data_IF_020535403280
#
_entry.id   IF_020535403280
#
_cell.length_a   1.000
_cell.length_b   1.000
_cell.length_c   1.000
_cell.angle_alpha   90.00
_cell.angle_beta   90.00
_cell.angle_gamma   90.00
#
_symmetry.space_group_name_H-M   'P 1'
#
loop_
_entity.id
_entity.type
_entity.pdbx_description
1 polymer ?
#
# COMPACT_ATOMS: atom_id res chain seq x y z
N UNK A 1 23.45 33.68 44.05
CA UNK A 1 22.99 32.39 43.69
C UNK A 1 22.38 31.62 45.40
N UNK A 2 20.93 31.33 45.29
CA UNK A 2 20.60 30.63 46.48
C UNK A 2 20.64 29.52 46.62
N UNK A 3 20.91 28.34 47.47
CA UNK A 3 21.10 27.39 48.30
C UNK A 3 19.91 26.52 46.99
N UNK A 4 18.62 27.18 46.53
CA UNK A 4 17.41 26.30 46.29
C UNK A 4 17.64 26.36 44.40
N UNK A 5 18.36 27.15 44.06
CA UNK A 5 18.36 27.44 42.30
C UNK A 5 19.44 26.47 42.12
N UNK A 6 20.49 26.45 43.14
CA UNK A 6 22.01 25.18 42.96
C UNK A 6 20.96 23.99 43.14
N UNK A 7 20.05 23.58 43.36
CA UNK A 7 19.46 22.66 43.73
C UNK A 7 18.77 22.00 42.36
N UNK A 8 18.02 23.32 41.98
CA UNK A 8 17.01 22.75 40.94
C UNK A 8 18.08 22.72 39.71
N UNK A 9 19.20 23.61 39.91
CA UNK A 9 19.90 23.72 38.55
C UNK A 9 20.75 21.94 38.62
N UNK A 10 20.86 21.60 39.51
CA UNK A 10 21.32 20.04 39.87
C UNK A 10 20.81 18.89 39.78
N UNK A 11 18.89 18.93 39.69
CA UNK A 11 18.07 18.18 39.62
C UNK A 11 17.70 18.42 38.09
N UNK A 12 17.89 19.04 37.25
CA UNK A 12 17.82 20.00 36.06
C UNK A 12 18.70 19.05 34.92
N UNK A 13 20.11 19.33 35.70
CA UNK A 13 21.31 19.28 34.52
C UNK A 13 20.97 17.24 35.07
N UNK A 14 20.93 16.75 35.79
CA UNK A 14 20.67 15.68 36.21
C UNK A 14 19.36 14.85 34.99
N UNK A 15 18.32 15.23 34.83
CA UNK A 15 17.03 14.99 34.19
C UNK A 15 18.05 15.02 32.50
N UNK A 16 18.32 16.02 32.25
CA UNK A 16 18.85 15.96 30.82
C UNK A 16 20.10 15.04 30.84
N UNK A 17 20.97 14.78 31.69
CA UNK A 17 22.25 13.74 31.23
C UNK A 17 21.59 12.23 31.53
N UNK A 18 20.28 12.15 32.20
CA UNK A 18 19.37 10.90 32.35
C UNK A 18 18.55 10.89 30.81
N UNK A 19 17.72 11.71 30.34
CA UNK A 19 17.23 11.77 28.79
C UNK A 19 18.59 12.01 27.73
N UNK A 20 19.38 11.99 27.73
CA UNK A 20 20.71 11.95 26.82
C UNK A 20 20.86 11.15 27.16
N UNK A 21 21.46 10.15 27.80
CA UNK A 21 21.65 8.66 28.63
C UNK A 21 20.75 7.27 27.71
N UNK A 22 19.28 8.09 27.79
CA UNK A 22 18.22 7.27 27.80
C UNK A 22 17.99 7.33 26.00
N UNK A 23 18.22 8.38 25.81
CA UNK A 23 17.86 8.56 24.23
C UNK A 23 19.21 8.33 23.27
N UNK A 24 20.63 7.99 24.34
CA UNK A 24 22.14 7.25 23.57
C UNK A 24 22.02 5.94 23.72
N UNK A 25 21.31 5.21 24.74
CA UNK A 25 20.67 3.54 25.35
C UNK A 25 19.65 3.27 24.31
N UNK A 26 18.56 4.24 23.88
CA UNK A 26 17.95 3.98 23.36
C UNK A 26 18.17 3.89 21.35
N UNK A 27 18.99 4.60 21.29
CA UNK A 27 19.97 4.95 19.46
C UNK A 27 20.57 3.72 19.72
N UNK A 28 21.45 3.52 20.79
CA UNK A 28 22.64 2.23 20.87
C UNK A 28 21.47 1.04 21.02
N UNK A 29 20.71 0.87 21.34
CA UNK A 29 19.47 -0.28 21.41
C UNK A 29 19.37 -0.69 19.88
N UNK A 30 18.60 0.78 19.05
CA UNK A 30 18.42 0.53 17.96
C UNK A 30 19.32 0.42 16.68
N UNK A 31 20.51 0.50 17.21
CA UNK A 31 22.06 0.35 16.43
C UNK A 31 22.66 -1.33 16.60
N UNK A 32 21.94 -1.55 17.85
CA UNK A 32 22.63 -3.28 18.01
C UNK A 32 21.88 -4.08 17.45
N UNK A 33 20.42 -3.59 16.76
CA UNK A 33 19.60 -4.71 16.32
C UNK A 33 19.62 -4.35 14.53
N UNK A 34 20.80 -5.50 13.77
CA UNK A 34 20.66 -5.28 12.03
C UNK A 34 19.08 -5.60 11.71
N UNK A 35 18.01 -4.98 11.90
CA UNK A 35 16.93 -5.45 11.55
C UNK A 35 15.63 -4.53 10.00
N UNK A 36 15.22 -5.51 10.00
CA UNK A 36 14.45 -4.92 8.26
C UNK A 36 13.21 -5.21 8.59
N UNK A 37 12.47 -4.36 7.18
CA UNK A 37 11.23 -4.01 6.98
C UNK A 37 10.50 -4.38 5.98
N UNK A 38 9.14 -4.84 5.25
CA UNK A 38 8.20 -4.83 4.77
C UNK A 38 7.08 -5.62 5.21
N UNK A 39 6.21 -5.31 5.53
CA UNK A 39 5.20 -5.85 5.41
C UNK A 39 4.77 -7.49 4.73
N UNK A 40 4.31 -8.45 5.16
CA UNK A 40 3.87 -9.82 4.15
C UNK A 40 2.54 -9.65 3.65
N UNK A 41 2.22 -9.22 2.74
CA UNK A 41 0.75 -9.12 2.19
C UNK A 41 0.36 -9.93 1.03
N UNK A 42 0.86 -11.13 1.04
CA UNK A 42 1.08 -11.94 0.29
C UNK A 42 -0.69 -12.68 0.00
N UNK A 43 -0.82 -12.85 1.13
CA UNK A 43 -2.33 -13.12 1.59
C UNK A 43 -3.41 -12.70 1.06
N UNK A 44 -3.18 -10.61 0.53
CA UNK A 44 -3.76 -9.91 -0.05
C UNK A 44 -3.80 -9.81 -1.27
N UNK A 45 -2.66 -9.85 -1.29
CA UNK A 45 -2.23 -10.06 -3.70
C UNK A 45 -2.65 -11.03 -3.82
N UNK A 46 -3.35 -10.33 -5.45
CA UNK A 46 -4.10 -11.13 -5.91
C UNK A 46 -2.53 -11.63 -7.60
N UNK A 47 -1.53 -11.54 -7.13
CA UNK A 47 -0.98 -11.67 -8.73
C UNK A 47 -1.02 -13.24 -8.88
N UNK A 48 -0.91 -13.87 -10.19
CA UNK A 48 -1.10 -15.09 -10.38
C UNK A 48 -0.34 -15.49 -12.26
N UNK A 49 0.24 -16.41 -11.90
CA UNK A 49 0.78 -16.89 -13.32
C UNK A 49 0.37 -17.51 -13.49
N UNK A 50 0.17 -17.26 -15.25
CA UNK A 50 -0.38 -18.20 -16.13
C UNK A 50 0.35 -19.43 -16.06
N UNK A 51 -0.75 -20.73 -16.10
CA UNK A 51 -0.29 -22.38 -16.02
C UNK A 51 -0.90 -22.50 -17.37
N UNK A 52 0.32 -22.54 -18.07
CA UNK A 52 0.78 -23.09 -19.62
C UNK A 52 -0.15 -24.61 -20.49
N UNK A 53 -0.23 -25.36 -19.11
CA UNK A 53 -1.06 -26.70 -19.27
C UNK A 53 -2.51 -26.55 -19.42
N UNK A 54 -3.38 -25.33 -19.18
CA UNK A 54 -4.67 -25.04 -19.05
C UNK A 54 -4.81 -24.22 -20.61
N UNK A 55 -4.07 -24.46 -21.22
CA UNK A 55 -4.49 -24.39 -22.62
C UNK A 55 -6.07 -24.74 -23.87
N UNK A 56 -6.68 -24.25 -24.13
CA UNK A 56 -8.07 -24.40 -24.45
C UNK A 56 -9.10 -24.67 -23.13
N UNK A 57 -9.03 -24.63 -22.04
CA UNK A 57 -9.58 -24.69 -20.98
C UNK A 57 -10.44 -23.35 -20.77
N UNK A 58 -11.89 -23.87 -20.04
CA UNK A 58 -12.54 -22.57 -19.41
C UNK A 58 -13.02 -23.29 -18.30
N UNK A 59 -12.30 -22.14 -17.52
CA UNK A 59 -12.37 -22.46 -15.80
C UNK A 59 -13.65 -21.43 -15.12
N UNK A 60 -14.15 -22.13 -14.10
CA UNK A 60 -14.77 -20.84 -13.18
C UNK A 60 -13.50 -20.18 -11.92
N UNK A 61 -13.72 -19.18 -11.90
CA UNK A 61 -13.22 -18.44 -10.28
C UNK A 61 -13.85 -17.89 -9.60
N UNK A 62 -13.55 -17.50 -8.39
CA UNK A 62 -14.41 -17.00 -7.59
C UNK A 62 -13.11 -16.60 -6.05
N UNK A 63 -13.31 -15.44 -6.12
CA UNK A 63 -12.32 -14.75 -4.35
C UNK A 63 -13.59 -14.28 -4.00
N UNK A 64 -13.44 -14.77 -2.97
CA UNK A 64 -14.26 -14.02 -1.40
C UNK A 64 -13.01 -12.95 -0.40
N UNK A 65 -13.57 -11.61 -0.48
CA UNK A 65 -12.78 -11.02 0.49
C UNK A 65 -13.26 -10.44 1.14
N UNK A 66 -13.83 -10.75 2.69
CA UNK A 66 -14.37 -10.49 4.08
C UNK A 66 -13.60 -9.37 4.74
N UNK A 67 -13.72 -8.70 5.45
CA UNK A 67 -12.84 -7.69 5.95
C UNK A 67 -14.32 -6.89 6.97
N UNK A 68 -13.05 -6.86 8.34
CA UNK A 68 -13.51 -5.76 9.16
C UNK A 68 -12.19 -4.64 9.64
N UNK A 69 -12.46 -3.64 9.08
CA UNK A 69 -11.23 -2.46 9.40
C UNK A 69 -11.80 -1.42 10.43
N UNK A 70 -11.42 -1.06 11.72
CA UNK A 70 -11.76 0.02 12.52
C UNK A 70 -10.24 0.88 12.89
N UNK A 71 -10.61 2.29 12.34
CA UNK A 71 -9.86 3.18 12.48
C UNK A 71 -9.97 4.11 13.83
N UNK A 72 -9.34 3.82 14.70
CA UNK A 72 -9.52 4.42 16.24
C UNK A 72 -9.18 6.13 16.00
N UNK A 73 -9.07 6.94 15.19
CA UNK A 73 -8.24 8.23 15.31
C UNK A 73 -9.34 9.14 15.34
N UNK A 74 -8.84 10.18 16.25
CA UNK A 74 -9.67 11.27 17.01
C UNK A 74 -9.07 12.41 16.53
N UNK A 75 -7.64 12.63 16.11
CA UNK A 75 -7.25 13.51 15.81
C UNK A 75 -7.79 14.11 14.00
N UNK A 76 -7.07 15.83 14.38
CA UNK A 76 -7.50 16.74 13.19
C UNK A 76 -6.88 16.16 11.38
N UNK A 77 -5.78 14.40 11.50
CA UNK A 77 -5.26 14.67 10.30
C UNK A 77 -5.95 13.67 9.69
N UNK A 78 -6.60 12.47 10.04
CA UNK A 78 -7.51 11.25 9.51
C UNK A 78 -8.40 11.23 10.07
N UNK A 79 -9.66 10.60 10.03
CA UNK A 79 -11.19 10.51 10.25
C UNK A 79 -10.53 9.05 10.37
N UNK A 80 -11.30 8.81 12.30
CA UNK A 80 -11.91 7.53 12.55
C UNK A 80 -13.22 6.99 11.95
N UNK A 81 -13.12 5.43 11.40
CA UNK A 81 -14.45 5.10 10.98
C UNK A 81 -13.88 3.88 10.82
N UNK A 82 -15.36 2.95 10.76
CA UNK A 82 -14.92 1.30 10.65
C UNK A 82 -15.68 0.81 9.12
N UNK A 83 -15.15 0.13 8.43
CA UNK A 83 -15.06 -0.81 7.42
C UNK A 83 -15.66 -2.33 7.70
N UNK A 84 -16.34 -2.58 6.85
CA UNK A 84 -17.42 -3.95 7.74
C UNK A 84 -18.16 -4.31 6.42
N UNK A 85 -17.40 -5.24 5.91
CA UNK A 85 -18.09 -5.95 4.70
C UNK A 85 -17.73 -7.17 3.65
N UNK A 86 -18.52 -7.60 2.75
CA UNK A 86 -17.41 -8.87 2.16
C UNK A 86 -17.30 -8.23 0.21
N UNK A 87 -16.13 -8.67 -0.17
CA UNK A 87 -16.29 -8.31 -1.59
C UNK A 87 -16.27 -9.71 -2.39
N UNK A 88 -17.08 -9.82 -3.53
CA UNK A 88 -17.17 -11.19 -4.40
C UNK A 88 -16.86 -11.18 -5.71
N UNK A 89 -16.18 -11.40 -6.31
CA UNK A 89 -15.37 -11.83 -7.57
C UNK A 89 -15.43 -12.92 -8.17
N UNK A 90 -17.04 -13.38 -8.86
CA UNK A 90 -17.17 -14.34 -9.66
C UNK A 90 -16.50 -14.43 -11.11
N UNK A 91 -15.92 -14.80 -11.48
CA UNK A 91 -15.45 -14.85 -12.76
C UNK A 91 -15.24 -16.27 -13.75
N UNK A 92 -16.00 -15.98 -15.04
CA UNK A 92 -15.31 -17.14 -16.17
C UNK A 92 -13.75 -16.49 -16.73
N UNK A 93 -13.15 -17.98 -16.93
CA UNK A 93 -11.77 -17.91 -17.06
C UNK A 93 -11.58 -18.67 -18.31
N UNK A 94 -11.14 -18.27 -19.40
CA UNK A 94 -10.86 -19.01 -20.51
C UNK A 94 -9.43 -18.90 -21.21
N UNK A 95 -8.51 -19.63 -21.19
CA UNK A 95 -7.31 -19.12 -21.80
C UNK A 95 -7.34 -20.26 -23.54
N UNK A 96 -6.95 -19.27 -24.41
CA UNK A 96 -7.21 -19.49 -25.40
C UNK A 96 -5.95 -20.28 -26.18
N UNK A 97 -4.76 -19.89 -25.57
CA UNK A 97 -3.35 -20.10 -25.89
C UNK A 97 -2.67 -20.35 -24.40
N UNK A 98 -1.84 -21.21 -24.88
CA UNK A 98 -0.99 -21.35 -23.46
C UNK A 98 -0.17 -20.23 -22.78
N UNK A 99 -0.14 -18.85 -23.56
CA UNK A 99 0.34 -17.66 -23.31
C UNK A 99 -0.98 -16.86 -23.01
N UNK A 100 -1.96 -16.71 -23.30
CA UNK A 100 -3.25 -15.89 -23.57
C UNK A 100 -4.45 -16.56 -22.64
N UNK A 101 -4.80 -15.76 -21.90
CA UNK A 101 -6.03 -15.91 -20.48
C UNK A 101 -7.38 -14.70 -21.11
N UNK A 102 -8.46 -14.70 -20.97
CA UNK A 102 -9.35 -14.10 -20.94
C UNK A 102 -10.45 -14.02 -19.87
N UNK A 103 -10.43 -13.06 -19.25
CA UNK A 103 -11.23 -12.95 -17.43
C UNK A 103 -12.69 -12.02 -18.11
N UNK A 104 -13.62 -12.53 -17.82
CA UNK A 104 -14.92 -11.98 -18.04
C UNK A 104 -15.87 -12.49 -16.77
N UNK A 105 -16.23 -11.38 -15.45
CA UNK A 105 -16.67 -11.30 -14.19
C UNK A 105 -17.95 -10.31 -13.83
N UNK A 106 -18.17 -10.44 -12.60
CA UNK A 106 -18.33 -9.54 -11.91
C UNK A 106 -17.70 -8.99 -10.31
N UNK A 107 -17.33 -7.71 -10.12
CA UNK A 107 -17.03 -7.32 -8.80
C UNK A 107 -18.30 -6.87 -8.15
N UNK A 108 -18.41 -7.34 -7.01
CA UNK A 108 -19.38 -6.89 -6.00
C UNK A 108 -18.98 -6.23 -4.61
N UNK A 109 -19.19 -5.46 -4.13
CA UNK A 109 -18.72 -5.00 -2.59
C UNK A 109 -20.09 -4.77 -1.97
N UNK A 110 -20.76 -5.15 -0.80
CA UNK A 110 -21.64 -5.37 0.12
C UNK A 110 -21.04 -4.56 1.73
N UNK A 111 -21.14 -3.59 1.72
CA UNK A 111 -21.23 -3.32 3.31
C UNK A 111 -22.02 -3.65 3.92
N UNK A 112 -21.67 -4.08 5.14
CA UNK A 112 -22.87 -4.58 6.49
C UNK A 112 -23.27 -3.51 6.74
N UNK A 113 -25.03 -3.80 7.03
CA UNK A 113 -26.01 -2.59 7.76
C UNK A 113 -26.52 -1.84 6.23
N UNK A 114 -25.89 -1.66 5.03
CA UNK A 114 -26.71 -0.99 3.93
C UNK A 114 -27.62 -2.07 3.23
N UNK A 115 -28.53 -1.56 2.61
CA UNK A 115 -29.36 -2.53 1.90
C UNK A 115 -29.01 -3.02 0.71
N UNK A 116 -28.28 -2.25 -0.23
CA UNK A 116 -28.22 -2.39 -1.25
C UNK A 116 -26.53 -2.86 -1.38
N UNK A 117 -25.99 -3.22 -2.47
CA UNK A 117 -24.38 -3.21 -2.86
C UNK A 117 -24.06 -1.72 -2.92
N UNK A 118 -22.47 -2.05 -2.17
CA UNK A 118 -22.36 -0.35 -2.34
C UNK A 118 -21.11 -0.11 -3.77
N UNK A 119 -20.83 -1.08 -4.17
CA UNK A 119 -20.55 -1.18 -5.51
C UNK A 119 -20.66 -2.68 -6.51
N UNK A 120 -20.83 -2.47 -7.70
CA UNK A 120 -20.95 -3.35 -8.51
C UNK A 120 -20.60 -3.22 -9.99
N UNK A 121 -19.50 -3.85 -10.72
CA UNK A 121 -18.31 -3.38 -11.75
C UNK A 121 -18.20 -4.42 -12.37
N UNK A 122 -18.47 -4.76 -13.82
CA UNK A 122 -17.90 -5.89 -14.77
C UNK A 122 -16.13 -6.39 -14.76
N UNK A 123 -15.94 -7.29 -14.84
CA UNK A 123 -14.48 -7.44 -14.39
C UNK A 123 -14.46 -7.64 -16.00
N UNK A 124 -13.15 -7.55 -16.66
CA UNK A 124 -13.04 -8.18 -18.12
C UNK A 124 -11.17 -7.69 -18.21
N UNK A 125 -10.37 -8.88 -18.30
CA UNK A 125 -9.33 -8.99 -18.66
C UNK A 125 -8.88 -9.56 -19.38
N UNK A 126 -7.76 -9.21 -20.52
CA UNK A 126 -7.20 -10.43 -21.25
C UNK A 126 -5.44 -9.40 -20.90
N UNK A 127 -4.86 -11.49 -20.31
CA UNK A 127 -3.89 -11.47 -20.10
C UNK A 127 -2.54 -12.10 -20.66
N UNK A 128 -1.93 -11.41 -21.55
CA UNK A 128 -0.31 -11.93 -22.12
C UNK A 128 0.70 -12.61 -21.90
N UNK A 129 1.11 -13.67 -21.45
CA UNK A 129 2.52 -13.65 -20.33
C UNK A 129 3.43 -14.40 -21.69
N UNK A 130 4.59 -13.59 -21.59
CA UNK A 130 5.42 -14.04 -22.29
C UNK A 130 7.24 -14.10 -21.19
N UNK A 131 7.47 -15.57 -21.15
CA UNK A 131 8.56 -15.86 -19.66
C UNK A 131 7.73 -15.25 -18.56
N UNK A 132 9.04 -14.25 -18.20
CA UNK A 132 8.58 -13.78 -16.68
C UNK A 132 8.10 -11.88 -16.76
N UNK A 133 7.78 -12.10 -18.09
CA UNK A 133 6.72 -10.91 -18.78
C UNK A 133 5.40 -11.45 -18.79
N UNK A 134 4.36 -9.96 -18.41
CA UNK A 134 3.22 -10.36 -18.49
C UNK A 134 2.24 -8.71 -18.78
N UNK A 135 1.43 -9.07 -19.60
CA UNK A 135 0.96 -7.57 -20.17
C UNK A 135 -0.61 -7.84 -19.71
N UNK A 136 -1.29 -6.94 -19.45
CA UNK A 136 -2.91 -6.63 -18.84
C UNK A 136 -3.56 -5.55 -19.50
N UNK A 137 -4.47 -5.85 -20.13
CA UNK A 137 -5.35 -5.31 -20.82
C UNK A 137 -6.73 -5.45 -19.95
N UNK A 138 -7.42 -4.25 -19.33
CA UNK A 138 -8.83 -4.07 -18.91
C UNK A 138 -8.79 -4.27 -16.69
N UNK A 139 -9.11 -5.30 -16.56
CA UNK A 139 -9.03 -5.15 -14.79
C UNK A 139 -7.23 -5.20 -14.49
N UNK A 140 -6.54 -4.73 -13.97
CA UNK A 140 -5.21 -4.81 -13.30
C UNK A 140 -5.31 -5.24 -11.97
N UNK A 141 -3.23 -6.04 -12.40
CA UNK A 141 -3.30 -6.95 -10.83
C UNK A 141 -2.72 -5.60 -10.08
N UNK A 142 -3.86 -4.87 -9.52
CA UNK A 142 -3.18 -3.86 -8.67
C UNK A 142 -3.17 -3.32 -7.45
N UNK A 143 -3.13 -2.00 -6.65
CA UNK A 143 -3.15 -2.18 -5.58
C UNK A 143 -1.89 -2.71 -4.55
N UNK A 144 -1.73 -3.64 -4.04
CA UNK A 144 -0.37 -3.47 -3.19
C UNK A 144 0.33 -4.61 -4.07
N UNK A 145 -0.35 -4.92 -5.21
CA UNK A 145 0.57 -5.86 -6.42
C UNK A 145 1.56 -4.82 -7.01
N UNK A 146 1.40 -3.86 -6.99
CA UNK A 146 2.26 -2.83 -7.08
C UNK A 146 3.79 -2.63 -6.37
N UNK A 147 3.34 -3.01 -5.08
CA UNK A 147 4.34 -3.27 -3.89
C UNK A 147 5.01 -1.22 -3.45
N UNK A 148 4.23 -0.32 -3.75
CA UNK A 148 4.15 0.70 -3.50
C UNK A 148 4.08 1.01 -1.65
N UNK A 149 5.14 1.69 -1.19
CA UNK A 149 4.79 2.20 -0.02
C UNK A 149 3.92 2.84 0.73
N UNK A 150 3.81 2.93 1.55
CA UNK A 150 2.18 3.05 2.02
C UNK A 150 2.15 4.75 2.30
N UNK A 151 2.72 5.76 2.47
CA UNK A 151 2.97 7.19 1.57
C UNK A 151 3.18 7.24 0.48
N UNK A 152 2.90 6.24 -0.70
CA UNK A 152 2.34 6.97 -1.63
C UNK A 152 0.89 5.75 -1.91
N UNK A 153 0.59 4.48 -1.65
CA UNK A 153 -0.45 3.77 -1.77
C UNK A 153 -0.94 3.38 -0.54
N UNK A 154 -2.13 3.63 -0.24
CA UNK A 154 -2.91 3.61 0.83
C UNK A 154 -3.03 2.19 1.54
N UNK A 155 -2.77 1.54 2.02
CA UNK A 155 -2.89 -0.37 1.67
C UNK A 155 -4.76 -0.45 1.88
N UNK A 156 -5.78 0.38 2.55
CA UNK A 156 -6.81 0.23 2.61
C UNK A 156 -8.03 0.21 0.74
N UNK A 157 -7.24 0.87 0.09
CA UNK A 157 -7.50 0.78 -1.36
C UNK A 157 -7.84 -0.98 -1.59
N UNK A 158 -7.30 -1.82 -0.88
CA UNK A 158 -7.84 -3.21 -1.19
C UNK A 158 -9.34 -3.22 -1.13
N UNK A 159 -10.05 -2.70 0.04
CA UNK A 159 -11.31 -2.24 0.33
C UNK A 159 -12.07 -1.65 -0.58
N UNK A 160 -11.47 0.24 -0.52
CA UNK A 160 -12.52 1.21 -0.94
C UNK A 160 -11.64 1.02 -2.58
N UNK A 161 -10.97 1.20 -2.88
CA UNK A 161 -10.57 1.01 -4.43
C UNK A 161 -10.12 -0.12 -4.84
N UNK A 162 -10.67 -1.24 -4.78
CA UNK A 162 -9.97 -2.32 -5.46
C UNK A 162 -10.20 -2.78 -6.83
N UNK A 163 -10.69 -2.40 -7.88
CA UNK A 163 -10.71 -2.04 -8.91
C UNK A 163 -9.96 -1.01 -9.62
N UNK A 164 -8.72 -1.68 -10.43
CA UNK A 164 -7.85 -0.68 -11.16
C UNK A 164 -8.12 -1.04 -12.97
N UNK A 165 -8.43 -0.45 -13.54
CA UNK A 165 -8.61 -0.71 -15.01
C UNK A 165 -7.69 0.37 -15.96
N UNK A 166 -7.24 -0.34 -17.08
CA UNK A 166 -6.55 0.46 -17.99
C UNK A 166 -5.21 -0.74 -18.53
N UNK A 167 -4.12 -0.07 -18.41
CA UNK A 167 -2.65 -1.07 -18.77
C UNK A 167 -2.20 -0.97 -17.96
N UNK A 168 -1.09 -2.39 -17.78
CA UNK A 168 -0.36 -3.04 -16.83
C UNK A 168 0.70 -4.18 -17.64
N UNK A 169 1.91 -3.63 -17.54
CA UNK A 169 3.35 -4.52 -17.81
C UNK A 169 3.92 -5.21 -16.40
N UNK A 170 4.34 -6.18 -16.44
CA UNK A 170 4.69 -6.73 -15.05
C UNK A 170 5.84 -7.60 -15.75
N UNK A 171 7.05 -7.40 -14.86
CA UNK A 171 8.22 -8.33 -15.05
C UNK A 171 8.88 -9.17 -14.05
N UNK A 172 8.78 -9.86 -13.37
CA UNK A 172 9.22 -10.92 -11.94
C UNK A 172 10.28 -11.85 -12.74
N UNK A 173 11.57 -11.49 -12.34
CA UNK A 173 12.35 -12.22 -12.56
C UNK A 173 13.52 -12.54 -11.08
N UNK A 174 14.02 -13.94 -10.80
CA UNK A 174 14.62 -13.65 -9.47
C UNK A 174 15.33 -12.29 -8.74
N UNK A 175 15.98 -11.81 -9.30
CA UNK A 175 16.78 -10.49 -9.47
C UNK A 175 15.75 -8.95 -9.92
N UNK A 176 15.02 -8.92 -10.20
CA UNK A 176 14.23 -8.05 -10.46
C UNK A 176 12.93 -8.21 -10.93
N UNK A 177 11.87 -7.06 -10.06
CA UNK A 177 10.82 -6.78 -9.82
C UNK A 177 10.31 -5.60 -10.79
N UNK A 178 9.70 -5.67 -11.91
CA UNK A 178 8.90 -4.24 -12.43
C UNK A 178 7.90 -4.43 -13.31
N UNK A 179 7.00 -3.26 -12.10
CA UNK A 179 5.42 -3.25 -12.94
C UNK A 179 5.67 -1.36 -13.63
N UNK A 180 4.63 -1.35 -14.46
CA UNK A 180 4.31 -0.27 -14.90
C UNK A 180 2.51 -0.08 -15.06
N UNK A 181 2.10 0.77 -14.40
CA UNK A 181 0.40 0.72 -15.34
C UNK A 181 0.00 2.50 -15.83
N UNK A 182 -1.09 2.03 -15.88
CA UNK A 182 -2.00 2.90 -16.36
C UNK A 182 -3.32 2.59 -15.48
N UNK A 183 -4.26 2.91 -14.71
CA UNK A 183 -5.01 3.05 -14.17
C UNK A 183 -6.64 4.26 -14.66
N UNK A 184 -7.12 3.66 -15.47
CA UNK A 184 -8.19 4.98 -15.58
C UNK A 184 -9.35 4.98 -14.91
N UNK A 185 -9.42 6.35 -14.25
CA UNK A 185 -10.49 6.02 -13.04
C UNK A 185 -11.50 6.86 -13.13
N UNK A 186 -11.10 8.42 -14.01
CA UNK A 186 -12.70 8.15 -14.76
C UNK A 186 -12.59 9.25 -16.06
N UNK A 187 -13.57 8.48 -17.10
CA UNK A 187 -13.36 8.74 -18.32
C UNK A 187 -14.15 10.28 -18.44
N UNK A 188 -13.93 10.78 -19.27
CA UNK A 188 -14.80 12.11 -19.84
C UNK A 188 -15.68 12.02 -21.04
N UNK A 189 -16.80 12.83 -21.37
CA UNK A 189 -16.87 12.49 -22.48
C UNK A 189 -17.62 14.29 -22.21
N UNK A 190 -18.25 14.89 -23.98
CA UNK A 190 -18.43 15.88 -24.07
C UNK A 190 -19.39 16.58 -23.37
N UNK A 191 -19.31 17.92 -22.66
CA UNK A 191 -19.58 18.49 -21.88
C UNK A 191 -19.94 17.58 -20.42
N UNK A 192 -18.73 16.96 -19.41
CA UNK A 192 -18.58 16.45 -18.31
C UNK A 192 -19.07 17.49 -17.50
N UNK A 193 -19.27 17.08 -16.22
CA UNK A 193 -19.14 18.25 -15.36
C UNK A 193 -18.28 17.97 -14.18
N UNK A 194 -17.20 17.35 -14.94
CA UNK A 194 -15.91 16.39 -13.96
C UNK A 194 -14.94 16.43 -15.18
N UNK A 195 -13.77 16.14 -14.15
CA UNK A 195 -12.54 15.98 -15.07
C UNK A 195 -12.28 14.78 -15.11
N UNK A 196 -11.35 14.45 -15.78
CA UNK A 196 -10.75 12.61 -16.14
C UNK A 196 -9.82 12.88 -15.14
N UNK A 197 -9.60 11.71 -14.45
CA UNK A 197 -8.84 11.09 -13.66
C UNK A 197 -7.87 10.15 -14.13
N UNK A 198 -6.81 10.26 -13.86
CA UNK A 198 -5.99 8.68 -14.52
C UNK A 198 -4.82 8.55 -13.11
N UNK A 199 -4.45 7.40 -12.57
CA UNK A 199 -3.36 7.58 -11.76
C UNK A 199 -2.58 6.15 -13.19
N UNK A 200 -1.17 6.20 -12.78
CA UNK A 200 -0.03 6.27 -13.20
C UNK A 200 1.04 5.37 -12.45
N UNK A 201 1.35 4.87 -12.53
CA UNK A 201 3.08 4.29 -11.81
C UNK A 201 3.67 3.65 -12.60
N UNK A 202 5.06 3.49 -11.52
CA UNK A 202 5.81 2.28 -11.70
C UNK A 202 6.84 1.76 -10.57
N UNK A 203 6.88 0.41 -10.52
CA UNK A 203 7.14 0.17 -9.53
C UNK A 203 8.86 -0.69 -10.02
N UNK A 204 10.12 -0.56 -9.42
CA UNK A 204 10.84 -1.13 -9.94
C UNK A 204 11.68 -1.80 -9.00
N UNK A 205 12.45 -3.03 -8.51
CA UNK A 205 13.30 -3.32 -7.35
C UNK A 205 14.21 -4.32 -8.05
N UNK A 206 15.38 -3.66 -7.82
CA UNK A 206 16.58 -4.47 -8.49
C UNK A 206 17.42 -5.18 -7.71
N UNK A 207 17.50 -6.38 -7.10
CA UNK A 207 18.51 -6.99 -6.46
C UNK A 207 19.79 -6.70 -6.51
N UNK A 208 21.37 -6.26 -6.28
CA UNK A 208 22.05 -6.28 -6.43
C UNK A 208 23.00 -7.31 -6.10
N UNK A 209 23.18 -7.76 -4.59
CA UNK A 209 23.69 -8.93 -4.02
C UNK A 209 22.56 -10.12 -3.88
N UNK A 210 22.70 -11.21 -3.59
CA UNK A 210 21.75 -12.17 -3.88
C UNK A 210 22.84 -13.34 -2.98
N UNK A 211 22.45 -13.74 -1.76
CA UNK A 211 23.24 -14.85 -1.01
C UNK A 211 22.12 -15.90 -0.52
N UNK A 212 22.26 -17.04 0.06
CA UNK A 212 21.37 -17.74 0.66
C UNK A 212 20.44 -17.46 1.56
N UNK A 213 20.85 -16.66 2.38
CA UNK A 213 20.12 -15.86 3.67
C UNK A 213 20.28 -14.40 3.75
N UNK A 214 20.66 -13.82 2.44
CA UNK A 214 21.06 -12.63 2.13
C UNK A 214 20.54 -11.78 0.83
N UNK A 215 20.05 -11.09 0.65
CA UNK A 215 19.89 -9.97 -0.31
C UNK A 215 19.91 -8.49 0.05
N UNK A 216 20.24 -7.73 -0.76
CA UNK A 216 20.49 -6.20 -1.06
C UNK A 216 19.99 -6.06 -2.15
N UNK A 217 18.86 -5.03 -2.01
CA UNK A 217 18.46 -4.32 -3.25
C UNK A 217 18.30 -3.13 -3.35
N UNK A 218 17.89 -2.04 -4.63
CA UNK A 218 17.61 -0.79 -4.60
C UNK A 218 15.86 -0.86 -4.99
N UNK A 219 14.63 -0.49 -4.60
CA UNK A 219 13.55 -0.02 -4.77
C UNK A 219 13.39 1.36 -6.10
N UNK A 220 12.81 1.56 -6.77
CA UNK A 220 12.51 2.30 -7.18
C UNK A 220 10.94 2.71 -7.71
N UNK A 221 10.32 4.19 -7.17
CA UNK A 221 9.08 3.83 -7.27
C UNK A 221 8.63 5.43 -7.55
N UNK A 222 7.69 5.52 -8.86
CA UNK A 222 6.95 6.92 -9.37
C UNK A 222 5.54 6.45 -9.57
N UNK A 223 4.75 7.68 -9.05
CA UNK A 223 3.47 7.65 -9.45
C UNK A 223 2.36 9.03 -9.82
N UNK A 224 2.16 9.26 -10.66
CA UNK A 224 1.07 10.32 -11.15
C UNK A 224 -0.08 9.62 -11.37
N UNK A 225 -0.64 11.31 -10.49
CA UNK A 225 -2.51 11.48 -10.53
C UNK A 225 -2.29 12.57 -11.16
N UNK A 226 -3.13 12.17 -12.25
CA UNK A 226 -3.61 13.60 -13.24
C UNK A 226 -5.19 14.09 -13.06
N UNK A 227 -5.47 14.79 -13.48
CA UNK A 227 -7.10 15.29 -13.34
C UNK A 227 -7.08 16.22 -13.72
N UNK A 228 -7.49 16.14 -14.98
CA UNK A 228 -7.67 17.21 -16.13
C UNK A 228 -8.55 16.88 -17.02
N UNK A 229 -8.38 17.08 -18.98
CA UNK A 229 -9.43 17.14 -19.59
C UNK A 229 -9.82 18.21 -20.41
N UNK A 230 -10.04 18.24 -21.75
CA UNK A 230 -9.88 19.11 -22.28
C UNK A 230 -11.87 19.93 -22.62
N UNK A 231 -12.20 18.28 -22.73
CA UNK A 231 -13.65 18.89 -23.21
C UNK A 231 -15.12 18.10 -22.21
N UNK A 232 -14.63 19.01 -21.41
CA UNK A 232 -15.42 18.69 -19.61
C UNK A 232 -15.91 20.70 -20.13
N UNK A 233 -16.78 20.76 -18.92
CA UNK A 233 -17.33 21.59 -18.34
C UNK A 233 -17.04 22.46 -16.90
N UNK A 234 -16.15 21.42 -16.66
CA UNK A 234 -16.04 22.14 -15.18
C UNK A 234 -14.54 22.50 -15.67
N UNK A 235 -14.76 24.01 -15.13
CA UNK A 235 -13.81 25.04 -15.11
C UNK A 235 -12.62 25.16 -14.31
N UNK A 236 -12.23 24.37 -13.30
CA UNK A 236 -11.43 24.03 -12.50
C UNK A 236 -10.17 23.45 -13.08
N UNK A 237 -8.97 23.46 -12.20
CA UNK A 237 -7.89 23.68 -12.26
C UNK A 237 -7.72 22.05 -12.67
N UNK A 238 -6.26 22.03 -14.01
CA UNK A 238 -5.61 20.75 -14.14
C UNK A 238 -4.43 20.57 -13.16
N UNK A 239 -4.70 19.70 -12.77
CA UNK A 239 -3.78 19.19 -11.73
C UNK A 239 -2.68 17.98 -11.84
N UNK A 240 -1.41 18.40 -12.00
CA UNK A 240 -0.95 16.84 -11.95
C UNK A 240 0.29 16.54 -10.80
N UNK A 241 -0.27 15.48 -9.49
CA UNK A 241 0.48 15.19 -8.56
C UNK A 241 1.51 14.01 -9.11
N UNK A 242 2.57 14.62 -8.59
CA UNK A 242 4.19 13.32 -9.25
C UNK A 242 4.58 13.19 -7.29
N UNK A 243 5.02 11.71 -7.41
CA UNK A 243 5.00 11.32 -6.32
C UNK A 243 6.37 9.80 -6.60
N UNK A 244 7.49 9.88 -5.65
CA UNK A 244 8.75 9.22 -6.08
C UNK A 244 9.54 8.83 -5.12
N UNK A 245 10.02 7.55 -5.10
CA UNK A 245 10.31 6.71 -4.01
C UNK A 245 11.82 6.24 -4.42
N UNK A 246 12.87 6.62 -3.49
CA UNK A 246 14.47 5.51 -3.87
C UNK A 246 14.41 5.16 -2.88
N UNK A 247 14.87 3.80 -2.26
CA UNK A 247 15.41 3.35 -1.46
C UNK A 247 16.74 1.92 -1.32
N UNK A 248 16.98 1.43 -0.49
CA UNK A 248 17.71 0.90 -0.31
C UNK A 248 17.08 -0.85 0.60
N UNK A 249 16.89 -1.64 -0.04
CA UNK A 249 16.85 -2.88 0.82
C UNK A 249 17.55 -3.97 0.95
N UNK A 250 17.07 -4.43 2.30
CA UNK A 250 18.49 -5.35 2.52
C UNK A 250 17.62 -6.63 3.52
N UNK A 251 17.83 -7.66 3.05
CA UNK A 251 16.86 -9.21 4.19
C UNK A 251 17.91 -10.47 4.66
N UNK A 252 17.35 -10.52 5.56
CA UNK A 252 18.62 -11.86 5.55
C UNK A 252 17.38 -12.84 6.43
N UNK A 253 17.34 -13.94 6.12
CA UNK A 253 16.43 -15.55 6.40
C UNK A 253 17.43 -16.32 7.38
N UNK A 254 16.68 -16.69 8.13
CA UNK A 254 17.00 -18.13 9.20
C UNK A 254 17.77 -17.28 10.17
N UNK A 255 17.40 -16.72 11.39
CA UNK A 255 18.03 -15.48 12.23
C UNK A 255 17.40 -16.16 13.48
N UNK A 256 18.08 -16.64 13.94
CA UNK A 256 17.86 -17.43 15.42
C UNK A 256 15.75 -18.26 14.90
N UNK A 257 15.38 -17.61 16.04
CA UNK A 257 14.40 -17.73 16.00
C UNK A 257 12.88 -17.18 14.57
N UNK A 258 13.11 -16.50 14.28
CA UNK A 258 13.31 -15.34 13.30
C UNK A 258 13.26 -16.16 11.73
N UNK A 259 12.19 -16.06 10.94
CA UNK A 259 12.53 -16.44 9.85
C UNK A 259 12.81 -15.50 9.21
N UNK A 260 12.67 -14.15 9.12
CA UNK A 260 12.76 -13.15 8.51
C UNK A 260 12.84 -12.18 9.03
N UNK A 261 14.21 -11.19 8.55
CA UNK A 261 14.36 -9.71 9.22
C UNK A 261 14.89 -8.85 8.19
N UNK A 262 13.85 -7.49 7.40
CA UNK A 262 14.43 -6.56 6.56
C UNK A 262 14.17 -5.51 7.06
N UNK A 263 15.13 -4.66 6.49
CA UNK A 263 15.13 -2.91 6.38
C UNK A 263 14.74 -2.58 5.05
N UNK A 264 13.73 -1.82 5.14
CA UNK A 264 13.49 -0.62 3.66
C UNK A 264 13.33 0.30 4.18
N UNK A 265 14.36 1.39 4.11
CA UNK A 265 14.07 2.53 3.93
C UNK A 265 14.22 3.18 2.88
N UNK A 266 13.51 4.80 2.61
CA UNK A 266 13.11 5.36 1.27
C UNK A 266 12.84 6.59 1.75
N UNK A 267 14.35 7.52 0.77
CA UNK A 267 13.91 8.97 0.60
C UNK A 267 12.39 9.36 -0.34
N UNK A 268 11.68 9.89 0.23
CA UNK A 268 10.17 10.15 -0.46
C UNK A 268 10.44 11.88 -1.21
N UNK A 269 9.81 12.15 -2.49
CA UNK A 269 9.43 13.22 -2.87
C UNK A 269 8.33 13.31 -3.79
N UNK A 270 7.36 14.46 -3.70
CA UNK A 270 6.11 14.96 -3.47
C UNK A 270 6.31 16.35 -4.94
N UNK A 271 5.59 16.44 -5.54
CA UNK A 271 5.80 17.42 -6.65
C UNK A 271 3.83 17.82 -7.24
N UNK A 272 3.92 19.03 -7.18
CA UNK A 272 2.29 19.05 -7.56
C UNK A 272 2.50 20.07 -9.50
N UNK A 273 2.72 19.92 -10.33
CA UNK A 273 2.26 20.64 -11.41
C UNK A 273 1.06 20.95 -11.81
N UNK A 274 0.70 22.25 -11.71
CA UNK A 274 -0.59 23.06 -11.92
C UNK A 274 -0.60 24.56 -12.41
N UNK A 275 -1.63 25.05 -12.86
CA UNK A 275 -1.67 26.25 -12.35
C UNK A 275 -2.22 27.16 -10.99
N UNK A 276 -2.48 25.91 -10.52
CA UNK A 276 -2.62 26.69 -8.82
C UNK A 276 -1.90 26.77 -7.50
N UNK A 277 -1.89 27.68 -6.91
CA UNK A 277 -1.22 28.02 -5.82
C UNK A 277 -1.33 26.38 -5.01
N UNK A 278 -1.07 25.61 -4.47
CA UNK A 278 -1.14 24.30 -3.34
C UNK A 278 -0.74 24.99 -2.37
N UNK A 279 -1.13 24.44 -0.93
CA UNK A 279 -0.45 24.53 0.08
C UNK A 279 1.47 24.47 0.09
N UNK A 280 1.06 23.41 -0.70
CA UNK A 280 2.41 22.90 -0.94
C UNK A 280 3.19 22.53 -2.03
N UNK A 281 3.78 23.42 -2.65
CA UNK A 281 3.93 22.87 -4.29
C UNK A 281 5.08 21.97 -4.79
N UNK A 282 5.41 21.66 -3.60
CA UNK A 282 6.40 20.35 -3.24
C UNK A 282 6.72 19.84 -1.94
N UNK A 283 7.46 18.53 -1.72
CA UNK A 283 7.61 17.94 -0.31
C UNK A 283 8.33 17.05 -0.52
N UNK A 284 9.14 16.50 0.53
CA UNK A 284 10.25 15.33 0.68
C UNK A 284 9.61 14.79 2.20
N UNK A 285 10.13 13.59 2.29
CA UNK A 285 10.25 12.91 3.45
C UNK A 285 11.13 11.78 3.91
N UNK A 286 11.13 11.26 4.35
CA UNK A 286 11.78 9.75 5.17
C UNK A 286 11.29 8.72 5.71
N UNK A 287 10.94 7.79 4.96
CA UNK A 287 10.55 6.46 5.07
C UNK A 287 10.95 5.39 5.79
N UNK A 288 11.48 5.19 7.50
CA UNK A 288 12.43 3.82 7.42
C UNK A 288 11.97 2.79 8.45
N UNK A 289 11.78 1.65 7.90
CA UNK A 289 11.16 0.88 7.76
C UNK A 289 12.28 -0.83 8.46
N UNK A 290 11.25 -1.49 9.22
CA UNK A 290 11.65 -2.54 9.91
C UNK A 290 10.94 -3.44 10.68
N UNK A 291 10.72 -4.79 10.14
CA UNK A 291 10.27 -6.04 10.13
C UNK A 291 10.66 -6.80 10.38
N UNK A 292 10.25 -7.71 11.51
CA UNK A 292 11.06 -8.86 11.61
C UNK A 292 9.57 -10.27 11.60
N UNK A 293 9.90 -10.93 10.90
CA UNK A 293 8.76 -12.08 10.75
C UNK A 293 9.30 -13.26 11.35
N UNK A 294 8.17 -13.49 12.38
CA UNK A 294 8.27 -14.90 12.86
C UNK A 294 7.42 -16.07 13.10
N UNK A 295 7.47 -17.53 13.23
CA UNK A 295 6.51 -18.70 13.28
C UNK A 295 4.78 -17.76 13.89
N UNK A 296 5.02 -17.00 15.18
CA UNK A 296 4.10 -16.61 15.56
C UNK A 296 3.69 -15.51 15.53
N UNK A 297 4.22 -14.16 14.96
CA UNK A 297 3.65 -13.06 15.07
C UNK A 297 4.98 -11.77 13.85
N UNK A 298 4.33 -11.25 12.54
CA UNK A 298 5.14 -9.94 12.47
C UNK A 298 5.02 -8.99 12.74
N UNK A 299 6.42 -7.97 13.21
CA UNK A 299 6.01 -6.79 13.75
C UNK A 299 6.94 -6.44 12.61
N UNK A 300 6.15 -5.04 12.78
CA UNK A 300 7.27 -4.14 11.77
C UNK A 300 6.95 -2.47 12.09
N UNK A 301 7.80 -1.99 12.63
CA UNK A 301 8.26 -0.79 12.83
C UNK A 301 8.52 0.18 11.49
N UNK A 302 7.99 1.50 11.91
CA UNK A 302 8.20 2.30 10.57
C UNK A 302 8.19 3.46 11.55
N UNK A 303 8.97 4.30 10.90
CA UNK A 303 9.32 5.83 11.39
C UNK A 303 9.03 6.98 9.86
N UNK A 304 7.81 7.82 9.48
CA UNK A 304 7.77 8.55 8.97
C UNK A 304 8.28 10.11 9.08
N UNK A 305 9.11 10.76 8.75
CA UNK A 305 9.34 12.09 8.76
C UNK A 305 9.46 13.11 7.49
N UNK A 306 8.44 14.04 7.10
CA UNK A 306 8.31 14.87 5.91
C UNK A 306 8.19 15.95 6.15
N UNK A 307 8.19 17.29 5.00
CA UNK A 307 8.09 18.66 5.02
C UNK A 307 6.93 18.49 3.33
N UNK A 308 5.59 18.86 4.21
CA UNK A 308 5.23 19.80 2.96
C UNK A 308 4.78 18.15 1.83
N UNK A 309 4.85 17.03 2.13
CA UNK A 309 4.50 15.72 1.29
C UNK A 309 3.18 15.75 1.15
N UNK A 310 2.97 15.18 -0.03
CA UNK A 310 1.10 14.83 -0.04
C UNK A 310 1.15 13.82 -1.38
N UNK A 311 0.18 12.48 -1.31
CA UNK A 311 -0.45 11.90 -2.02
C UNK A 311 -1.19 11.59 -2.11
N UNK A 312 -2.33 11.72 -4.04
CA UNK A 312 -3.53 11.34 -3.89
C UNK A 312 -4.08 9.81 -3.56
N UNK A 313 -2.81 9.02 -3.65
CA UNK A 313 -3.50 7.60 -3.78
C UNK A 313 -2.76 6.83 -2.28
N UNK A 314 -1.93 7.86 -1.63
CA UNK A 314 -0.89 7.45 -0.04
C UNK A 314 -2.06 7.19 1.04
N UNK A 315 -1.72 7.21 2.01
CA UNK A 315 -1.86 7.24 3.19
C UNK A 315 -2.58 8.58 4.13
N UNK A 316 -3.48 8.50 4.55
CA UNK A 316 -3.92 10.09 4.84
C UNK A 316 -3.16 9.93 6.47
N UNK A 317 -2.43 9.66 7.40
CA UNK A 317 -1.87 9.50 8.00
C UNK A 317 -0.35 10.70 7.80
N UNK A 318 0.15 9.88 6.41
CA UNK A 318 1.49 10.84 5.51
C UNK A 318 1.17 11.70 5.63
N UNK A 319 0.00 12.47 5.32
CA UNK A 319 -0.10 13.76 4.43
C UNK A 319 -0.02 14.92 5.19
N UNK A 320 0.68 16.41 4.41
CA UNK A 320 0.71 17.69 5.24
C UNK A 320 -0.53 18.39 5.36
N UNK A 321 -1.67 17.68 4.16
CA UNK A 321 -2.74 18.29 4.29
C UNK A 321 -3.49 17.09 4.49
N UNK A 322 -4.51 17.49 5.59
CA UNK A 322 -5.69 16.35 5.57
C UNK A 322 -7.08 16.99 5.74
N UNK A 323 -7.98 16.66 5.54
CA UNK A 323 -9.49 17.37 5.81
C UNK A 323 -10.06 16.03 6.85
N UNK A 324 -10.82 16.47 7.84
CA UNK A 324 -11.39 15.79 8.85
C UNK A 324 -12.76 16.11 8.66
N UNK A 325 -14.11 15.61 9.17
CA UNK A 325 -14.95 15.54 9.28
C UNK A 325 -15.27 16.92 10.54
N UNK A 326 -14.85 16.49 11.83
CA UNK A 326 -14.91 17.46 13.05
C UNK A 326 -14.14 18.66 12.59
N UNK A 327 -12.57 18.65 12.03
CA UNK A 327 -11.74 19.75 11.97
C UNK A 327 -11.64 20.72 10.62
N UNK A 328 -12.49 19.95 9.65
CA UNK A 328 -12.52 20.76 8.49
C UNK A 328 -11.19 20.12 7.67
N UNK A 329 -10.72 21.48 6.62
CA UNK A 329 -9.07 21.42 6.13
C UNK A 329 -8.09 21.37 6.97
N UNK A 330 -6.64 20.93 7.47
CA UNK A 330 -5.99 20.81 8.61
C UNK A 330 -4.88 20.79 7.66
N UNK A 331 -3.20 21.93 7.89
CA UNK A 331 -2.49 21.74 7.06
C UNK A 331 -0.99 21.46 8.49
N UNK A 332 -0.44 20.96 7.94
CA UNK A 332 0.28 20.35 8.64
C UNK A 332 1.85 20.37 8.36
N UNK A 333 2.60 21.27 7.71
CA UNK A 333 3.83 21.07 7.40
C UNK A 333 4.71 20.11 7.53
N UNK A 334 4.87 19.90 8.68
CA UNK A 334 5.92 18.94 9.32
C UNK A 334 4.77 17.72 9.63
N UNK A 335 5.39 16.60 8.85
CA UNK A 335 4.65 15.11 10.01
C UNK A 335 6.11 14.51 10.13
N UNK A 336 5.78 13.97 11.24
CA UNK A 336 6.17 12.97 12.47
C UNK A 336 5.67 11.48 12.89
N UNK A 337 6.01 10.21 12.18
CA UNK A 337 5.19 9.13 13.11
C UNK A 337 6.04 7.79 13.59
N UNK A 338 5.79 7.76 14.43
CA UNK A 338 5.81 6.29 14.87
C UNK A 338 4.97 5.37 14.60
N UNK A 339 5.27 4.41 13.82
CA UNK A 339 3.97 3.37 13.80
C UNK A 339 4.73 1.66 13.46
N UNK A 340 3.85 1.44 14.83
CA UNK A 340 3.88 0.02 15.21
C UNK A 340 2.97 -0.96 14.07
N UNK A 341 3.30 -1.87 13.56
CA UNK A 341 2.39 -3.15 13.02
C UNK A 341 2.59 -4.59 13.73
N UNK A 342 1.55 -4.98 14.27
CA UNK A 342 1.58 -6.56 14.56
C UNK A 342 0.60 -7.03 13.34
N UNK A 343 1.13 -8.33 12.74
CA UNK A 343 0.07 -8.52 12.26
C UNK A 343 1.04 -10.65 11.63
N UNK A 344 -0.66 -11.16 11.81
CA UNK A 344 -0.49 -12.73 11.25
C UNK A 344 -1.06 -13.22 10.47
N UNK A 345 -0.91 -14.33 10.03
CA UNK A 345 -1.64 -15.58 8.44
C UNK A 345 -1.83 -15.90 9.47
N UNK A 346 -3.16 -16.42 9.24
CA UNK A 346 -3.66 -18.19 9.13
C UNK A 346 -4.08 -18.67 8.06
N UNK A 347 -3.34 -19.80 7.68
CA UNK A 347 -3.45 -20.60 6.90
C UNK A 347 -4.53 -21.88 6.95
N UNK A 348 -6.13 -21.21 6.88
CA UNK A 348 -7.17 -22.06 7.57
C UNK A 348 -7.60 -23.10 6.65
N UNK A 349 -7.55 -23.14 5.58
CA UNK A 349 -7.57 -24.25 4.34
C UNK A 349 -6.72 -23.80 3.11
N UNK A 350 -6.36 -24.96 2.29
CA UNK A 350 -5.19 -24.20 1.20
C UNK A 350 -6.04 -23.45 0.59
N UNK A 351 -7.21 -22.53 0.11
CA UNK A 351 -7.56 -21.22 -0.41
C UNK A 351 -8.00 -20.71 0.45
N UNK A 352 -8.17 -20.62 1.74
CA UNK A 352 -8.74 -19.92 3.07
C UNK A 352 -7.52 -19.29 3.81
N UNK A 353 -7.14 -17.90 3.70
CA UNK A 353 -6.21 -17.31 4.99
C UNK A 353 -7.20 -16.77 5.51
N UNK A 354 -7.03 -16.14 7.13
CA UNK A 354 -7.40 -15.77 7.74
C UNK A 354 -6.31 -14.64 8.01
N UNK A 355 -6.61 -12.99 8.51
CA UNK A 355 -5.23 -11.77 8.67
C UNK A 355 -5.84 -11.34 9.65
N UNK A 356 -4.74 -11.17 10.45
CA UNK A 356 -4.93 -10.00 11.73
C UNK A 356 -3.94 -9.06 11.71
N UNK A 357 -4.81 -7.99 11.56
CA UNK A 357 -3.43 -6.73 12.17
C UNK A 357 -3.75 -5.74 13.05
N UNK A 358 -2.64 -5.30 13.56
CA UNK A 358 -2.74 -4.15 14.60
C UNK A 358 -1.74 -3.05 14.59
N UNK A 359 -2.51 -1.98 14.50
CA UNK A 359 -1.05 -0.78 13.83
C UNK A 359 -1.31 0.41 14.65
N UNK A 360 -0.91 0.10 16.11
CA UNK A 360 -0.56 1.32 16.41
C UNK A 360 0.20 2.32 16.26
N UNK A 361 -0.34 3.86 16.13
CA UNK A 361 0.88 5.43 16.00
C UNK A 361 0.95 5.95 16.81
N UNK A 362 1.71 6.61 16.96
CA UNK A 362 1.96 7.96 17.51
C UNK A 362 2.28 9.03 17.07
N UNK A 363 1.70 10.24 16.85
CA UNK A 363 2.09 11.40 15.93
C UNK A 363 2.87 11.94 16.49
N UNK A 364 3.87 12.48 16.77
CA UNK A 364 5.03 12.75 17.53
C UNK A 364 4.77 14.48 17.35
N UNK A 365 4.51 14.90 16.58
CA UNK A 365 3.86 16.61 16.67
C UNK A 365 2.81 17.30 17.54
N UNK A 366 1.99 15.93 17.90
CA UNK A 366 0.35 16.44 18.32
C UNK A 366 0.39 15.55 19.59
N UNK A 367 1.30 14.89 19.48
CA UNK A 367 1.74 14.09 21.15
C UNK A 367 0.66 12.78 21.52
N UNK A 368 -0.01 12.74 20.12
CA UNK A 368 -1.12 11.29 20.31
C UNK A 368 -0.75 10.32 19.85
N UNK A 369 -1.72 9.08 20.57
CA UNK A 369 -1.87 7.72 20.38
C UNK A 369 -2.84 7.20 19.79
N UNK A 370 -2.93 6.82 18.46
CA UNK A 370 -4.20 6.12 17.94
C UNK A 370 -3.56 5.21 17.37
N UNK A 371 -4.60 4.03 17.24
CA UNK A 371 -4.47 2.51 16.40
C UNK A 371 -5.84 2.32 15.49
N UNK A 372 -5.34 1.50 14.47
CA UNK A 372 -6.55 0.68 13.85
C UNK A 372 -6.00 -0.66 13.90
N UNK A 373 -7.11 -1.61 13.76
CA UNK A 373 -7.56 -3.10 14.19
C UNK A 373 -7.82 -3.52 12.97
N UNK A 374 -7.26 -4.72 12.30
CA UNK A 374 -8.04 -5.12 11.16
C UNK A 374 -8.26 -6.24 11.30
N UNK A 375 -9.41 -7.37 10.38
CA UNK A 375 -9.46 -8.82 10.14
C UNK A 375 -9.70 -8.78 9.11
N UNK A 376 -8.96 -10.00 8.23
CA UNK A 376 -9.65 -10.35 6.94
C UNK A 376 -9.57 -11.68 6.59
N UNK A 377 -10.79 -12.24 5.65
CA UNK A 377 -10.86 -13.20 5.24
C UNK A 377 -10.97 -13.36 4.09
N UNK A 378 -9.70 -14.07 3.28
CA UNK A 378 -9.52 -13.98 2.01
C UNK A 378 -9.66 -15.70 1.37
N UNK A 379 -10.34 -15.50 0.33
CA UNK A 379 -10.89 -17.02 -0.69
C UNK A 379 -10.89 -16.77 -1.36
N UNK A 380 -10.22 -18.19 -2.36
CA UNK A 380 -9.89 -17.75 -4.12
C UNK A 380 -9.62 -19.28 -4.37
N UNK A 381 -10.39 -19.70 -5.20
CA UNK A 381 -10.86 -21.12 -5.97
C UNK A 381 -11.32 -21.27 -7.29
N UNK A 382 -10.74 -22.04 -7.51
CA UNK A 382 -10.82 -21.92 -9.34
C UNK A 382 -11.83 -23.48 -9.45
N UNK A 383 -12.31 -23.67 -10.46
CA UNK A 383 -12.35 -25.14 -11.22
C UNK A 383 -12.67 -25.16 -12.65
N UNK A 384 -11.97 -26.09 -12.54
CA UNK A 384 -12.14 -26.64 -14.46
C UNK A 384 -13.64 -27.37 -14.93
N UNK A 385 -14.31 -26.09 -15.66
CA UNK A 385 -15.25 -26.51 -16.34
C UNK A 385 -14.80 -27.59 -17.87
N UNK A 386 -14.09 -27.42 -18.26
CA UNK A 386 -13.52 -28.01 -19.09
C UNK A 386 -12.86 -27.93 -20.34
N UNK A 387 -12.53 -28.14 -21.61
CA UNK A 387 -11.68 -27.67 -22.76
C UNK A 387 -12.80 -27.59 -23.95
N UNK A 388 -12.56 -26.61 -24.08
CA UNK A 388 -13.12 -26.26 -25.41
C UNK A 388 -12.39 -26.51 -26.66
N UNK A 389 -12.75 -27.21 -27.71
CA UNK A 389 -11.63 -27.65 -28.69
C UNK A 389 -12.17 -26.66 -30.00
N UNK A 390 -11.00 -25.92 -30.76
CA UNK A 390 -11.27 -24.88 -31.38
C UNK A 390 -11.75 -25.98 -32.66
N UNK A 391 -13.06 -26.08 -33.54
CA UNK A 391 -12.61 -26.63 -34.87
C UNK A 391 -11.66 -26.12 -35.67
#
# INVERSE_FOLDING_TARGET
MNLQEFQQIKVFCHEMINRKSQITIMCLLLLSFGMKAQLNNSTLETFQHLDSTKSQQLSFKFESFSYIKNNEYFLKVADGYTLFGNIFSPKMVFQPAPNVQIEAGIFARKDFGNTAFTSVQPIFTVKIQQDSSQFLFGNLEGQLNHHLIEPMMNPERVILNRQETGLQYTKRKKITFFDSWIDWQKMIYNDSDFKEEIFAGLSWNKKLIVKPNFYLSIPVQLTFQHRGGQITKDTGQVITNINTAIGVEAEWRRIGFLQKIKIQNYFVGYRQNSNYHPFFPDGSGIYLNLTAESKFINIMLSYWNSTGYMSDAGGDLYQSVGRTYNYGKVVEKYRNILIIRAMKDWKILDNLYLTFRFEPYFDLNNRVFEHSESLFLTYRQGFGLGIIKSK
#
